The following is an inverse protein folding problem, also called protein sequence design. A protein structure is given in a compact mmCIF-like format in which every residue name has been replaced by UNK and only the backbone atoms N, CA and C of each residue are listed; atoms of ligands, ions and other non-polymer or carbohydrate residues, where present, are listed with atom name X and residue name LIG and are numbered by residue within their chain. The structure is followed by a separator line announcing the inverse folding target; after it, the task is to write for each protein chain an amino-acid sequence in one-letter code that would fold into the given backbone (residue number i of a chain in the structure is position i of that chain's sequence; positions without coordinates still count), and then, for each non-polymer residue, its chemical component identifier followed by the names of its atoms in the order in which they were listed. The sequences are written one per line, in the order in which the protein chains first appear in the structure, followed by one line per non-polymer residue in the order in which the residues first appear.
data_IF_287964242336
#
_entry.id   IF_287964242336
#
_cell.length_a   1.000
_cell.length_b   1.000
_cell.length_c   1.000
_cell.angle_alpha   90.00
_cell.angle_beta   90.00
_cell.angle_gamma   90.00
#
_symmetry.space_group_name_H-M   'P 1'
#
loop_
_entity.id
_entity.type
_entity.pdbx_description
1 polymer ?
#
# COMPACT_ATOMS: atom_id res chain seq x y z
N UNK A 1 16.14 -24.48 -28.79
CA UNK A 1 16.15 -22.93 -29.18
C UNK A 1 14.80 -22.43 -28.60
N UNK A 2 13.72 -22.97 -28.78
CA UNK A 2 12.37 -21.57 -28.08
C UNK A 2 12.44 -22.30 -26.97
N UNK A 3 12.74 -23.28 -26.00
CA UNK A 3 12.44 -23.34 -24.68
C UNK A 3 13.90 -22.67 -24.08
N UNK A 4 14.79 -22.75 -24.49
CA UNK A 4 15.85 -22.22 -23.86
C UNK A 4 15.78 -20.07 -24.11
N UNK A 5 14.82 -19.85 -25.14
CA UNK A 5 14.88 -18.47 -25.52
C UNK A 5 13.36 -17.88 -24.62
N UNK A 6 12.57 -18.86 -24.15
CA UNK A 6 11.39 -18.46 -23.12
C UNK A 6 11.77 -18.23 -21.76
N UNK A 7 12.29 -19.37 -21.58
CA UNK A 7 13.23 -19.46 -20.10
C UNK A 7 13.72 -18.03 -19.61
N UNK A 8 14.55 -17.72 -20.93
CA UNK A 8 15.11 -16.70 -20.69
C UNK A 8 14.83 -14.96 -20.67
N UNK A 9 13.60 -14.87 -21.34
CA UNK A 9 12.37 -13.80 -21.41
C UNK A 9 11.42 -14.19 -20.22
N UNK A 10 11.38 -15.20 -19.33
CA UNK A 10 10.95 -15.26 -18.38
C UNK A 10 11.65 -14.71 -17.34
N UNK A 11 12.81 -15.06 -17.12
CA UNK A 11 14.17 -14.73 -16.08
C UNK A 11 14.31 -13.07 -16.15
N UNK A 12 14.20 -12.64 -17.30
CA UNK A 12 13.90 -10.82 -17.69
C UNK A 12 13.34 -10.63 -17.07
N UNK A 13 11.77 -10.48 -17.03
CA UNK A 13 10.68 -9.76 -16.53
C UNK A 13 10.62 -10.21 -15.31
N UNK A 14 10.82 -11.46 -14.58
CA UNK A 14 11.13 -11.86 -13.14
C UNK A 14 11.85 -10.88 -12.69
N UNK A 15 13.14 -10.72 -12.92
CA UNK A 15 14.18 -10.06 -12.45
C UNK A 15 13.85 -8.21 -12.73
N UNK A 16 13.35 -8.31 -13.61
CA UNK A 16 13.19 -6.29 -13.76
C UNK A 16 11.48 -6.56 -12.84
N UNK A 17 10.73 -7.06 -12.87
CA UNK A 17 9.73 -6.65 -12.10
C UNK A 17 10.30 -6.56 -10.62
N UNK A 18 10.67 -7.17 -9.95
CA UNK A 18 11.31 -7.83 -9.38
C UNK A 18 12.27 -6.09 -8.84
N UNK A 19 12.97 -5.84 -9.60
CA UNK A 19 14.13 -4.60 -9.67
C UNK A 19 13.31 -3.43 -9.37
N UNK A 20 11.64 -3.29 -10.65
CA UNK A 20 11.35 -2.13 -10.56
C UNK A 20 10.07 -1.94 -8.96
N UNK A 21 10.01 -3.25 -8.34
CA UNK A 21 9.15 -3.36 -7.13
C UNK A 21 9.78 -2.83 -5.86
N UNK A 22 11.51 -3.19 -5.95
CA UNK A 22 12.35 -2.49 -4.97
C UNK A 22 12.77 -1.36 -5.42
N UNK A 23 12.62 -0.98 -6.27
CA UNK A 23 13.03 0.68 -6.51
C UNK A 23 11.85 1.41 -6.23
N UNK A 24 10.74 1.30 -6.54
CA UNK A 24 9.03 1.60 -6.10
C UNK A 24 9.07 1.55 -5.10
N UNK A 25 9.18 0.74 -4.31
CA UNK A 25 8.55 0.55 -2.57
C UNK A 25 10.10 1.34 -1.97
N UNK A 26 11.12 1.62 -1.97
CA UNK A 26 12.27 2.49 -1.98
C UNK A 26 12.21 3.60 -1.96
N UNK A 27 11.82 4.44 -3.11
CA UNK A 27 11.48 5.71 -3.31
C UNK A 27 10.22 6.23 -2.76
N UNK A 28 9.05 5.36 -2.91
CA UNK A 28 7.84 5.58 -2.27
C UNK A 28 7.94 5.99 -0.89
N UNK A 29 9.08 4.90 -0.40
CA UNK A 29 9.27 5.38 1.44
C UNK A 29 9.88 6.06 1.34
N UNK A 30 11.31 6.81 0.88
CA UNK A 30 11.74 7.60 1.40
C UNK A 30 10.93 9.00 0.76
N UNK A 31 10.03 9.10 -0.36
CA UNK A 31 8.97 10.32 -0.19
C UNK A 31 8.23 10.27 0.78
N UNK A 32 7.63 9.30 1.19
CA UNK A 32 6.61 9.26 2.51
C UNK A 32 7.43 9.58 3.59
N UNK A 33 8.87 9.27 3.68
CA UNK A 33 9.13 9.97 5.15
C UNK A 33 9.44 11.15 4.98
N UNK A 34 9.90 11.71 4.19
CA UNK A 34 10.06 13.26 3.80
C UNK A 34 9.12 14.10 4.01
N UNK A 35 7.67 13.87 2.75
CA UNK A 35 6.89 14.19 3.23
C UNK A 35 5.89 14.62 4.80
N UNK A 36 5.66 13.83 5.55
CA UNK A 36 5.45 13.32 6.76
C UNK A 36 6.66 14.25 7.52
N UNK A 37 7.63 14.08 7.33
CA UNK A 37 8.54 14.88 8.31
C UNK A 37 8.15 16.44 7.65
N UNK A 38 8.36 16.75 6.62
CA UNK A 38 8.15 18.43 6.47
C UNK A 38 6.68 18.63 6.39
N UNK A 39 6.07 18.05 6.02
CA UNK A 39 4.27 18.63 6.56
C UNK A 39 3.58 18.28 8.00
N UNK A 40 4.27 17.03 8.67
CA UNK A 40 3.42 17.33 9.70
C UNK A 40 4.19 17.30 10.96
N UNK A 41 5.91 16.59 10.23
CA UNK A 41 7.14 16.70 11.65
C UNK A 41 6.91 15.19 12.09
N UNK A 42 6.06 14.29 11.87
CA UNK A 42 6.34 12.65 11.64
C UNK A 42 6.79 12.13 11.13
N UNK A 43 7.75 12.15 11.06
CA UNK A 43 8.41 11.05 9.99
C UNK A 43 8.18 9.77 10.29
N UNK A 44 8.34 9.17 10.60
CA UNK A 44 8.09 7.78 10.84
C UNK A 44 6.97 7.19 10.80
N UNK A 45 5.52 8.07 10.40
CA UNK A 45 4.29 7.66 9.54
C UNK A 45 4.62 7.62 8.60
N UNK A 46 5.30 8.26 7.83
CA UNK A 46 6.03 7.58 6.28
C UNK A 46 6.21 5.73 6.54
N UNK A 47 6.88 5.32 7.14
CA UNK A 47 6.90 4.19 7.14
C UNK A 47 6.13 3.36 7.88
N UNK A 48 5.40 3.45 8.65
CA UNK A 48 4.19 2.88 8.88
C UNK A 48 3.36 2.99 8.16
N UNK A 49 2.89 3.73 7.07
CA UNK A 49 2.29 3.76 5.84
C UNK A 49 2.66 3.26 4.73
N UNK A 50 3.52 2.54 4.79
CA UNK A 50 4.23 1.47 3.44
C UNK A 50 4.00 0.09 4.33
N UNK A 51 3.75 -0.26 5.52
CA UNK A 51 2.96 -1.49 6.08
C UNK A 51 1.83 -2.57 5.46
N UNK A 52 0.56 -1.34 5.48
CA UNK A 52 -0.28 -2.10 4.89
C UNK A 52 -0.44 -2.29 3.29
N UNK A 53 0.74 -1.30 2.72
CA UNK A 53 1.04 -2.01 0.98
C UNK A 53 1.70 -2.97 1.22
N UNK A 54 2.70 -3.19 1.71
CA UNK A 54 3.95 -4.36 1.78
C UNK A 54 2.55 -5.82 2.15
N UNK A 55 1.71 -5.63 2.36
CA UNK A 55 1.26 -6.85 3.15
C UNK A 55 -0.18 -6.78 2.02
N UNK A 56 -0.73 -5.75 1.25
CA UNK A 56 -1.53 -5.88 -0.02
C UNK A 56 -0.70 -6.48 -1.15
N UNK A 57 0.39 -6.23 -1.13
CA UNK A 57 1.47 -6.38 -2.69
C UNK A 57 1.11 -8.18 -2.47
N UNK A 58 1.88 -8.39 -1.24
CA UNK A 58 2.39 -9.68 -0.68
C UNK A 58 0.78 -10.93 -1.05
N UNK A 59 -0.21 -10.60 -0.78
CA UNK A 59 -1.47 -11.04 -0.98
C UNK A 59 -1.41 -11.00 -2.62
N UNK A 60 -1.35 -9.94 -3.13
CA UNK A 60 -1.90 -10.20 -4.66
C UNK A 60 -0.75 -10.76 -5.39
N UNK A 61 0.36 -10.85 -4.89
CA UNK A 61 1.16 -12.06 -5.26
C UNK A 61 1.11 -13.60 -5.21
N UNK A 62 0.34 -13.62 -3.41
CA UNK A 62 0.00 -14.84 -3.19
C UNK A 62 -1.15 -15.47 -4.35
N UNK A 63 -1.98 -14.49 -4.32
CA UNK A 63 -2.98 -14.55 -5.32
C UNK A 63 -2.69 -15.03 -6.93
N UNK A 64 -1.87 -14.38 -7.20
CA UNK A 64 -1.10 -14.66 -8.70
C UNK A 64 -0.58 -16.10 -8.79
N UNK A 65 0.21 -16.24 -7.60
CA UNK A 65 0.37 -17.64 -7.67
C UNK A 65 -1.09 -18.99 -7.38
N UNK A 66 -1.82 -18.29 -6.00
CA UNK A 66 -3.15 -19.17 -6.59
C UNK A 66 -3.82 -19.58 -7.38
N UNK A 67 -3.85 -18.37 -8.44
CA UNK A 67 -4.80 -18.22 -9.74
C UNK A 67 -3.78 -18.89 -11.03
N UNK A 68 -3.20 -19.30 -10.78
CA UNK A 68 -1.68 -19.89 -11.81
C UNK A 68 -1.63 -18.63 -12.90
N UNK A 69 -1.58 -17.51 -12.49
CA UNK A 69 -1.28 -16.50 -13.10
C UNK A 69 0.12 -16.36 -13.40
N UNK A 70 0.89 -16.24 -14.06
CA UNK A 70 2.24 -16.05 -14.24
C UNK A 70 2.78 -15.07 -14.75
N UNK A 71 3.23 -14.61 -14.32
CA UNK A 71 4.29 -13.14 -14.36
C UNK A 71 5.00 -12.78 -15.69
N UNK A 72 4.54 -12.03 -16.63
CA UNK A 72 4.82 -11.37 -17.71
C UNK A 72 4.69 -9.83 -17.76
N UNK A 73 5.35 -9.34 -19.23
CA UNK A 73 5.71 -8.03 -18.68
C UNK A 73 4.70 -7.09 -18.51
N UNK A 74 3.55 -7.31 -18.78
CA UNK A 74 1.88 -6.56 -18.39
C UNK A 74 1.67 -6.87 -16.96
N UNK A 75 1.80 -8.22 -16.29
CA UNK A 75 0.72 -8.18 -14.98
C UNK A 75 2.91 -7.78 -14.03
N UNK A 76 3.59 -7.96 -14.71
CA UNK A 76 4.79 -7.26 -13.65
C UNK A 76 4.85 -5.73 -13.27
N UNK A 77 3.98 -4.80 -14.48
CA UNK A 77 3.77 -3.30 -14.03
C UNK A 77 2.91 -2.99 -13.09
N UNK A 78 1.58 -4.29 -12.65
CA UNK A 78 0.77 -4.35 -11.64
C UNK A 78 1.43 -4.15 -10.62
N UNK A 79 2.69 -4.88 -10.20
CA UNK A 79 3.16 -4.67 -8.58
C UNK A 79 3.92 -3.16 -8.68
N UNK A 80 3.96 -2.48 -10.11
CA UNK A 80 4.36 -0.73 -9.37
C UNK A 80 3.50 -0.13 -9.55
N UNK A 81 1.54 -0.65 -10.03
CA UNK A 81 1.07 0.57 -9.83
C UNK A 81 0.21 0.10 -8.62
N UNK A 82 0.13 -1.24 -8.26
CA UNK A 82 -0.23 -1.01 -6.76
C UNK A 82 0.65 -0.94 -5.31
N UNK A 83 1.58 -0.34 -5.52
CA UNK A 83 2.26 0.37 -4.90
C UNK A 83 1.31 2.22 -5.23
N UNK A 84 1.26 2.38 -5.73
CA UNK A 84 0.57 3.50 -6.10
C UNK A 84 -1.01 3.86 -5.44
N UNK A 85 -1.87 2.93 -5.73
CA UNK A 85 -3.06 2.32 -5.38
C UNK A 85 -3.01 2.27 -3.74
N UNK A 86 -2.30 1.30 -3.69
CA UNK A 86 -1.89 1.32 -1.66
C UNK A 86 -1.55 2.40 -0.73
N UNK A 87 -0.72 3.60 -1.66
CA UNK A 87 -0.37 4.86 -0.97
C UNK A 87 -1.55 5.75 -1.16
N UNK A 88 -2.48 5.85 -2.53
CA UNK A 88 -3.45 6.77 -2.08
C UNK A 88 -4.80 6.49 -0.75
N UNK A 89 -5.00 5.48 -0.63
CA UNK A 89 -5.27 4.43 0.65
C UNK A 89 -5.15 4.80 1.88
N UNK A 90 -3.61 4.03 2.23
CA UNK A 90 -2.93 4.57 3.61
C UNK A 90 -2.78 5.89 3.52
N UNK A 91 -1.91 6.57 2.84
CA UNK A 91 -1.80 8.12 3.22
C UNK A 91 -3.21 9.10 3.49
N UNK A 92 -4.53 8.45 2.63
CA UNK A 92 -5.42 9.46 3.01
C UNK A 92 -6.32 8.99 4.36
N UNK A 93 -6.12 7.65 4.56
CA UNK A 93 -6.25 7.43 6.20
C UNK A 93 -6.11 7.89 7.20
N UNK A 94 -4.47 7.70 6.99
CA UNK A 94 -2.99 8.52 7.68
C UNK A 94 -3.31 9.96 8.02
N UNK A 95 -3.53 10.86 7.09
CA UNK A 95 -3.68 12.18 7.01
C UNK A 95 -4.89 12.09 7.90
N UNK A 96 -5.95 11.44 7.71
CA UNK A 96 -6.95 12.05 8.59
C UNK A 96 -6.72 11.10 10.08
N UNK A 97 -5.72 10.44 10.33
CA UNK A 97 -5.08 10.26 11.64
C UNK A 97 -4.52 11.09 12.44
N UNK A 98 -3.50 11.69 11.48
CA UNK A 98 -3.17 12.84 12.30
C UNK A 98 -3.88 14.19 12.39
N UNK A 99 -5.07 14.25 11.44
CA UNK A 99 -5.63 15.44 11.74
C UNK A 99 -6.21 15.51 13.25
N UNK A 100 -6.90 14.66 13.15
CA UNK A 100 -7.59 14.13 14.87
C UNK A 100 -6.82 13.75 15.68
N UNK A 101 -5.29 13.23 15.49
CA UNK A 101 -4.20 13.23 16.78
C UNK A 101 -4.06 14.61 17.09
N UNK A 102 -3.71 15.57 16.43
CA UNK A 102 -3.06 16.94 16.24
C UNK A 102 -4.27 17.61 17.06
N UNK A 103 -5.64 17.53 16.74
CA UNK A 103 -6.59 18.00 17.54
C UNK A 103 -7.21 17.89 18.84
N UNK A 104 -6.30 16.62 19.40
CA UNK A 104 -5.92 16.68 20.51
C UNK A 104 -6.64 14.63 21.35
N UNK A 105 -6.91 14.43 20.28
CA UNK A 105 -7.42 13.06 20.76
C UNK A 105 -6.13 11.99 20.83
N UNK A 106 -6.26 10.58 21.58
CA UNK A 106 -5.30 10.13 21.48
C UNK A 106 -4.89 8.87 20.55
N UNK A 107 -3.58 8.56 20.45
CA UNK A 107 -4.15 7.73 18.92
C UNK A 107 -5.06 6.96 18.89
N UNK A 108 -5.64 6.04 19.87
CA UNK A 108 -7.27 4.92 19.54
C UNK A 108 -8.38 5.53 19.20
N UNK A 109 -8.69 6.80 19.91
CA UNK A 109 -9.28 7.58 19.68
C UNK A 109 -9.46 8.06 17.98
N UNK A 110 -8.20 9.13 17.56
CA UNK A 110 -8.21 9.32 16.17
C UNK A 110 -8.07 8.00 15.36
N UNK A 111 -7.89 7.04 15.86
CA UNK A 111 -8.26 6.25 14.68
C UNK A 111 -9.75 5.57 14.53
N UNK A 112 -10.17 5.62 15.55
CA UNK A 112 -11.56 5.19 15.51
C UNK A 112 -12.56 6.67 14.67
N UNK A 113 -12.41 7.22 15.05
CA UNK A 113 -13.21 8.77 14.46
C UNK A 113 -12.29 8.55 12.90
N UNK A 114 -11.03 8.76 12.66
CA UNK A 114 -10.93 8.26 10.95
C UNK A 114 -11.32 6.81 9.94
N UNK A 115 -11.37 5.82 10.91
CA UNK A 115 -12.23 4.42 9.92
C UNK A 115 -13.88 4.77 10.13
N UNK A 116 -14.31 5.75 11.49
CA UNK A 116 -15.53 5.53 11.19
C UNK A 116 -16.45 7.20 10.10
N UNK A 117 -15.17 8.02 10.02
CA UNK A 117 -15.12 9.06 9.59
C UNK A 117 -15.39 8.88 7.87
N UNK A 118 -13.98 8.41 7.64
CA UNK A 118 -13.47 8.40 5.99
C UNK A 118 -13.43 7.25 5.22
N UNK A 119 -13.50 5.97 6.07
CA UNK A 119 -14.36 4.69 6.23
C UNK A 119 -14.75 4.00 5.12
N UNK A 120 -15.96 4.91 4.79
CA UNK A 120 -17.33 5.01 3.89
C UNK A 120 -17.04 5.48 2.48
N UNK A 121 -16.21 6.85 2.39
CA UNK A 121 -15.60 7.44 1.59
C UNK A 121 -14.41 6.75 0.99
N UNK A 122 -13.52 6.07 1.01
CA UNK A 122 -12.31 4.63 1.13
C UNK A 122 -13.29 3.60 0.36
N UNK A 123 -14.00 3.46 0.89
CA UNK A 123 -14.86 1.85 0.63
C UNK A 123 -15.48 2.46 -0.68
N UNK A 124 -16.36 3.51 -1.17
CA UNK A 124 -16.81 3.46 -2.16
C UNK A 124 -15.93 3.77 -3.24
N UNK A 125 -14.81 4.54 -2.98
CA UNK A 125 -14.01 4.59 -4.12
C UNK A 125 -12.48 3.38 -4.32
N UNK A 126 -12.61 2.11 -3.26
CA UNK A 126 -12.43 1.01 -3.56
C UNK A 126 -13.42 0.61 -4.41
N UNK A 127 -14.78 0.38 -4.21
CA UNK A 127 -15.80 -0.24 -5.02
C UNK A 127 -15.73 0.40 -6.75
N UNK A 128 -15.70 1.93 -6.70
CA UNK A 128 -16.11 2.32 -8.16
C UNK A 128 -14.17 2.03 -8.88
N UNK A 129 -13.52 2.14 -8.13
CA UNK A 129 -11.83 1.98 -8.44
C UNK A 129 -11.80 0.34 -9.42
N UNK A 130 -12.23 -0.52 -8.40
CA UNK A 130 -12.24 -1.87 -8.71
C UNK A 130 -13.24 -2.39 -9.73
N UNK A 131 -14.62 -1.59 -9.40
CA UNK A 131 -15.35 -1.91 -10.66
C UNK A 131 -15.07 -1.97 -12.40
N UNK A 132 -14.46 -0.72 -11.66
CA UNK A 132 -13.97 0.16 -13.54
C UNK A 132 -12.75 -0.42 -14.14
N UNK A 133 -12.37 -0.50 -13.39
CA UNK A 133 -10.58 -1.82 -13.56
C UNK A 133 -10.99 -3.31 -13.54
N UNK A 134 -11.87 -3.89 -12.83
CA UNK A 134 -12.23 -5.07 -12.95
C UNK A 134 -13.25 -5.66 -13.97
N UNK A 135 -13.85 -4.17 -14.83
CA UNK A 135 -14.39 -4.71 -15.99
C UNK A 135 -13.96 -5.06 -17.28
N UNK A 136 -12.35 -4.83 -17.26
CA UNK A 136 -11.47 -5.39 -18.31
C UNK A 136 -11.38 -6.32 -18.15
N UNK A 137 -11.66 -7.69 -17.10
CA UNK A 137 -11.86 -8.86 -16.90
C UNK A 137 -12.69 -9.65 -18.13
N UNK A 138 -13.55 -9.27 -18.41
CA UNK A 138 -14.42 -9.03 -19.32
C UNK A 138 -13.87 -8.96 -20.80
N UNK A 139 -12.39 -8.91 -20.78
CA UNK A 139 -11.44 -8.76 -22.22
C UNK A 139 -11.17 -9.92 -22.87
N UNK A 140 -11.50 -10.11 -24.28
CA UNK A 140 -11.60 -11.23 -25.10
C UNK A 140 -9.86 -11.96 -24.74
N UNK A 141 -9.26 -11.34 -24.85
CA UNK A 141 -7.84 -10.79 -24.85
C UNK A 141 -7.32 -11.54 -23.76
N UNK A 142 -7.05 -12.89 -22.99
CA UNK A 142 -6.55 -13.60 -21.59
C UNK A 142 -5.46 -12.90 -20.94
N UNK A 143 -4.98 -11.88 -21.42
CA UNK A 143 -3.63 -11.20 -20.73
C UNK A 143 -4.45 -9.91 -20.36
N UNK A 144 -5.81 -9.62 -21.03
CA UNK A 144 -5.75 -8.10 -20.63
C UNK A 144 -7.12 -8.51 -19.58
N UNK A 145 -7.85 -9.66 -19.89
CA UNK A 145 -8.44 -10.06 -18.58
C UNK A 145 -7.77 -10.53 -17.31
N UNK A 146 -6.66 -10.83 -16.91
CA UNK A 146 -5.80 -11.51 -15.79
C UNK A 146 -5.38 -9.70 -15.50
N UNK A 147 -4.74 -9.01 -15.93
CA UNK A 147 -4.52 -7.55 -15.69
C UNK A 147 -5.68 -6.51 -15.14
N UNK A 148 -7.40 -6.91 -15.56
CA UNK A 148 -8.31 -6.16 -15.00
C UNK A 148 -8.92 -7.30 -13.83
N UNK A 149 -8.23 -7.95 -13.65
CA UNK A 149 -8.64 -8.97 -12.40
C UNK A 149 -7.65 -8.40 -11.70
N UNK A 150 -6.41 -8.65 -11.52
CA UNK A 150 -5.32 -7.95 -10.40
C UNK A 150 -5.40 -7.05 -10.18
N UNK A 151 -5.66 -5.55 -11.05
CA UNK A 151 -5.52 -4.20 -10.91
C UNK A 151 -6.83 -4.68 -9.81
N UNK A 152 -8.13 -4.66 -9.93
CA UNK A 152 -9.28 -5.20 -9.49
C UNK A 152 -9.21 -5.47 -7.93
N UNK A 153 -8.15 -6.35 -7.76
CA UNK A 153 -7.71 -6.70 -6.52
C UNK A 153 -6.78 -5.86 -5.73
N UNK A 154 -5.90 -5.71 -6.32
CA UNK A 154 -4.99 -4.72 -6.05
C UNK A 154 -5.50 -3.57 -5.17
N UNK A 155 -6.68 -3.08 -5.96
CA UNK A 155 -7.80 -2.27 -5.06
C UNK A 155 -8.65 -2.74 -4.05
N UNK A 156 -8.98 -3.61 -3.94
CA UNK A 156 -9.77 -4.36 -3.07
C UNK A 156 -8.71 -4.33 -1.72
N UNK A 157 -7.55 -4.99 -2.12
CA UNK A 157 -6.62 -5.48 -1.03
C UNK A 157 -5.91 -4.32 -0.54
N UNK A 158 -5.65 -3.08 -1.58
CA UNK A 158 -5.20 -1.97 -0.63
C UNK A 158 -5.98 -1.09 0.22
N UNK A 159 -7.14 -1.16 -0.21
CA UNK A 159 -8.68 -0.75 1.25
C UNK A 159 -8.50 -1.87 2.14
N UNK A 160 -8.67 -2.75 2.05
CA UNK A 160 -8.73 -4.35 3.12
C UNK A 160 -7.33 -3.60 4.41
N UNK A 161 -6.11 -3.86 3.48
CA UNK A 161 -5.37 -3.46 4.41
C UNK A 161 -4.54 -2.43 4.78
N UNK A 162 -5.34 -1.47 4.49
CA UNK A 162 -5.45 0.26 4.82
C UNK A 162 -6.28 -0.25 6.38
N UNK A 163 -7.37 -0.64 6.56
CA UNK A 163 -8.46 -0.14 7.17
C UNK A 163 -7.72 -1.36 8.24
N UNK A 164 -7.28 -2.74 8.32
CA UNK A 164 -6.71 -3.88 8.74
C UNK A 164 -5.77 -3.50 9.73
N UNK A 165 -4.06 -3.41 8.71
CA UNK A 165 -3.02 -3.02 9.36
C UNK A 165 -2.48 -1.52 9.18
N UNK A 166 -3.16 -0.92 9.08
CA UNK A 166 -2.54 0.65 9.40
C UNK A 166 -2.80 0.99 11.13
N UNK A 167 -4.07 0.66 11.65
CA UNK A 167 -4.30 1.05 12.85
C UNK A 167 -3.32 0.14 13.91
N UNK A 168 -3.00 -0.74 13.81
CA UNK A 168 -1.26 -1.47 14.74
C UNK A 168 -0.18 -0.93 14.31
N UNK A 169 -0.49 -0.30 12.98
CA UNK A 169 1.07 0.59 12.45
C UNK A 169 1.14 1.59 13.36
N UNK A 170 0.11 2.05 12.77
CA UNK A 170 -0.04 3.64 13.72
C UNK A 170 -0.51 3.60 15.42
N UNK A 171 -0.63 2.69 15.86
CA UNK A 171 -0.54 2.73 17.11
C UNK A 171 1.02 2.06 17.88
N UNK A 172 1.29 1.00 17.01
CA UNK A 172 3.09 0.89 17.32
C UNK A 172 4.19 2.37 16.82
N UNK A 173 3.63 2.98 15.87
CA UNK A 173 4.21 4.46 15.96
C UNK A 173 4.06 5.66 17.06
N UNK A 174 3.07 5.56 17.48
CA UNK A 174 2.68 6.43 18.47
C UNK A 174 3.42 5.52 20.17
N UNK A 175 3.20 4.56 20.40
CA UNK A 175 4.58 3.64 21.76
C UNK A 175 6.25 4.19 21.68
N UNK A 176 6.27 4.36 20.37
CA UNK A 176 7.67 4.49 20.16
C UNK A 176 8.14 6.04 20.32
N UNK A 177 6.82 6.94 19.52
CA UNK A 177 7.18 8.29 20.28
C UNK A 177 6.99 8.68 21.21
N UNK A 178 6.45 8.10 22.14
CA UNK A 178 5.99 9.08 23.52
C UNK A 178 7.30 8.51 24.50
N UNK A 179 7.97 7.04 23.71
CA UNK A 179 9.51 6.68 24.45
C UNK A 179 10.52 8.34 24.11
N UNK A 180 10.37 8.41 23.17
CA UNK A 180 11.19 9.38 22.30
C UNK A 180 11.27 10.38 23.26
N UNK A 181 10.01 10.88 23.36
CA UNK A 181 9.72 12.48 23.93
C UNK A 181 9.55 12.13 25.77
N UNK A 182 9.82 11.13 25.93
CA UNK A 182 10.04 11.08 27.45
C UNK A 182 11.38 11.10 27.99
N UNK A 183 12.29 10.90 27.18
CA UNK A 183 13.46 10.46 26.93
C UNK A 183 14.01 11.97 27.20
N UNK A 184 13.85 12.15 26.29
CA UNK A 184 14.15 14.21 25.85
C UNK A 184 13.87 14.33 27.27
N UNK A 185 13.02 14.85 27.61
CA UNK A 185 12.29 15.27 29.11
C UNK A 185 13.09 15.12 30.34
N UNK A 186 13.19 13.44 30.39
CA UNK A 186 14.45 13.01 31.15
C UNK A 186 15.77 14.30 31.24
N UNK A 187 15.98 13.91 29.77
CA UNK A 187 17.77 14.47 29.46
C UNK A 187 17.62 16.22 29.99
N UNK A 188 16.82 17.00 29.97
CA UNK A 188 16.59 18.13 30.56
C UNK A 188 16.08 18.76 31.55
N UNK A 189 16.05 17.84 32.21
CA UNK A 189 15.70 18.01 33.88
C UNK A 189 16.47 18.16 34.81
#
# INVERSE_FOLDING_TARGET
GQIVVFDAVTDIIFNSSIQGLIIAIGLTGLFLVIAYAVLESKPLLGIANLFPILIAIAFLLGTMRYLGISLNALTGTILSISIGLGIAYSVHATHRFIDEYNAGADAYESMIITLSGTGGALLGSMLTTSLGTGALALAITPVLGDFGLLMALSVVYSFVFTVIALPPAVLLWEHYHGVWEGINLSVSG
#
